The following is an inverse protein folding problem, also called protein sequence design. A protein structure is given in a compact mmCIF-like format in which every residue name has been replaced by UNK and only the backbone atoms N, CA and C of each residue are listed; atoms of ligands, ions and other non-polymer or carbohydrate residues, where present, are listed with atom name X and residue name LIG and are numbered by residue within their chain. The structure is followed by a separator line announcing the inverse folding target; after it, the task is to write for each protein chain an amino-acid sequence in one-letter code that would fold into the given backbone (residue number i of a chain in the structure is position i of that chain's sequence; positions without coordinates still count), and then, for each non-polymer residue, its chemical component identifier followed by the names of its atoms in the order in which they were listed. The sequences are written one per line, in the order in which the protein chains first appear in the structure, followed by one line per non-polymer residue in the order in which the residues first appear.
data_IF_858942492355
#
_entry.id   IF_858942492355
#
_cell.length_a   1.000
_cell.length_b   1.000
_cell.length_c   1.000
_cell.angle_alpha   90.00
_cell.angle_beta   90.00
_cell.angle_gamma   90.00
#
_symmetry.space_group_name_H-M   'P 1'
#
loop_
_entity.id
_entity.type
_entity.pdbx_description
1 polymer ?
#
# COMPACT_ATOMS: atom_id res chain seq x y z
N UNK A 1 -14.32 10.95 8.20
CA UNK A 1 -12.88 11.11 7.53
C UNK A 1 -12.70 9.87 7.62
N UNK A 2 -12.12 9.36 6.13
CA UNK A 2 -11.14 8.19 5.58
C UNK A 2 -10.33 7.93 5.68
N UNK A 3 -9.24 7.92 5.73
CA UNK A 3 -7.94 8.11 5.70
C UNK A 3 -7.25 6.56 5.10
N UNK A 4 -6.94 6.70 3.52
CA UNK A 4 -6.59 5.61 3.02
C UNK A 4 -4.94 5.34 4.06
N UNK A 5 -4.95 3.92 4.06
CA UNK A 5 -3.99 3.54 4.75
C UNK A 5 -3.01 2.02 3.44
N UNK A 6 -1.67 2.39 3.44
CA UNK A 6 -1.10 1.51 2.09
C UNK A 6 -0.06 1.10 3.83
N UNK A 7 0.13 -0.39 3.44
CA UNK A 7 0.69 -1.45 4.28
C UNK A 7 2.16 -1.71 3.21
N UNK A 8 3.45 -1.04 3.69
CA UNK A 8 4.71 -0.83 3.44
C UNK A 8 5.69 -2.07 3.71
N UNK A 9 6.10 -3.41 3.26
CA UNK A 9 7.17 -3.94 3.79
C UNK A 9 7.81 -4.54 3.43
N UNK A 10 8.90 -5.02 3.66
CA UNK A 10 10.33 -5.62 2.98
C UNK A 10 10.23 -7.04 2.61
N UNK A 11 9.32 -7.65 2.79
CA UNK A 11 9.12 -9.25 2.62
C UNK A 11 7.29 -9.75 2.12
N UNK A 12 7.47 -10.36 1.24
CA UNK A 12 5.71 -10.71 1.39
C UNK A 12 5.08 -11.82 2.20
N UNK A 13 4.36 -11.10 2.84
CA UNK A 13 3.83 -11.14 3.62
C UNK A 13 1.85 -10.95 3.52
N UNK A 14 1.67 -11.42 2.17
CA UNK A 14 0.49 -11.25 1.67
C UNK A 14 -0.71 -12.31 2.39
N UNK A 15 -0.34 -13.16 3.14
CA UNK A 15 -1.01 -14.11 3.91
C UNK A 15 -1.02 -13.87 5.33
N UNK A 16 -0.71 -12.74 6.22
CA UNK A 16 -1.01 -12.16 7.20
C UNK A 16 -1.92 -11.19 7.41
N UNK A 17 -2.94 -11.25 8.23
CA UNK A 17 -4.20 -11.15 8.37
C UNK A 17 -4.20 -9.58 8.71
N UNK A 18 -3.27 -8.86 9.30
CA UNK A 18 -2.40 -6.95 8.72
C UNK A 18 -2.55 -6.67 7.50
N UNK A 19 -2.19 -7.53 6.42
CA UNK A 19 -2.81 -6.57 5.34
C UNK A 19 -4.32 -6.79 4.86
N UNK A 20 -5.08 -7.06 5.20
CA UNK A 20 -6.10 -7.29 4.84
C UNK A 20 -7.22 -6.28 5.23
N UNK A 21 -6.69 -5.38 6.15
CA UNK A 21 -7.03 -4.22 6.78
C UNK A 21 -6.50 -2.82 6.38
N UNK A 22 -5.69 -3.06 5.25
CA UNK A 22 -5.00 -1.92 4.60
C UNK A 22 -5.71 -1.60 3.25
N UNK A 23 -6.08 -0.45 2.42
CA UNK A 23 -6.74 -0.53 1.32
C UNK A 23 -5.45 -0.42 0.04
N UNK A 24 -4.42 -0.79 0.52
CA UNK A 24 -3.12 -1.31 -0.46
C UNK A 24 -2.19 -2.07 -0.06
N UNK A 25 -1.21 -2.94 -0.40
CA UNK A 25 0.03 -3.24 0.08
C UNK A 25 0.67 -3.08 -0.78
N UNK A 26 1.92 -2.68 -0.50
CA UNK A 26 3.45 -2.16 -1.67
C UNK A 26 4.81 -2.97 -0.93
N UNK A 27 5.49 -4.17 -1.71
CA UNK A 27 7.12 -4.90 -0.97
C UNK A 27 7.90 -3.03 -0.94
N UNK A 28 8.44 -3.15 -0.13
CA UNK A 28 9.54 -2.22 -0.17
C UNK A 28 10.90 -2.55 -1.02
N UNK A 29 11.06 -1.35 -1.77
CA UNK A 29 12.30 -1.56 -3.12
C UNK A 29 12.70 -0.49 -2.79
N UNK A 30 13.95 -0.29 -3.71
CA UNK A 30 14.74 0.73 -4.14
C UNK A 30 14.02 1.36 -5.49
N UNK A 31 13.22 1.14 -5.97
CA UNK A 31 12.41 1.88 -7.10
C UNK A 31 11.16 1.99 -6.46
N UNK A 32 10.80 3.22 -6.62
CA UNK A 32 9.45 3.66 -6.03
C UNK A 32 8.13 4.24 -6.42
N UNK A 33 8.55 3.98 -7.77
CA UNK A 33 7.38 3.80 -8.99
C UNK A 33 5.92 3.31 -8.72
N UNK A 34 6.09 2.34 -8.18
CA UNK A 34 4.81 1.61 -7.48
C UNK A 34 4.23 1.89 -6.23
N UNK A 35 5.13 2.75 -5.27
CA UNK A 35 4.76 3.26 -4.38
C UNK A 35 3.74 4.85 -4.42
N UNK A 36 4.50 5.22 -5.16
CA UNK A 36 4.08 6.53 -6.00
C UNK A 36 2.36 6.38 -6.68
N UNK A 37 2.73 5.34 -7.27
CA UNK A 37 1.57 5.18 -8.42
C UNK A 37 0.42 4.53 -7.23
N UNK A 38 0.26 3.70 -6.28
CA UNK A 38 -0.49 3.75 -5.69
C UNK A 38 -0.97 4.90 -4.67
N UNK A 39 0.01 5.79 -4.11
CA UNK A 39 -0.52 6.58 -3.69
C UNK A 39 -1.13 7.60 -3.93
N UNK A 40 -1.11 7.86 -5.76
CA UNK A 40 -1.80 8.78 -6.75
C UNK A 40 -3.20 8.35 -6.99
N UNK A 41 -3.20 6.83 -7.08
CA UNK A 41 -4.75 5.70 -7.20
C UNK A 41 -5.73 6.27 -5.58
N UNK A 42 -5.08 5.91 -4.94
CA UNK A 42 -5.57 5.90 -3.18
C UNK A 42 -6.55 7.84 -3.06
N UNK A 43 -5.25 8.83 -3.46
CA UNK A 43 -5.89 10.02 -3.39
C UNK A 43 -6.82 10.43 -4.42
N UNK A 44 -7.08 10.05 -5.59
CA UNK A 44 -7.91 10.57 -7.05
C UNK A 44 -9.51 9.67 -6.81
N UNK A 45 -9.48 8.81 -5.67
CA UNK A 45 -10.88 7.58 -5.69
C UNK A 45 -11.23 8.73 -4.16
N UNK A 46 -10.93 9.55 -3.81
CA UNK A 46 -11.77 10.01 -3.06
C UNK A 46 -12.56 11.29 -3.70
#
# INVERSE_FOLDING_TARGET
PRLPIIMSTAYDYRDDFAVWASEAYVVKSSDTTELKETIRRLLSKQ
#
